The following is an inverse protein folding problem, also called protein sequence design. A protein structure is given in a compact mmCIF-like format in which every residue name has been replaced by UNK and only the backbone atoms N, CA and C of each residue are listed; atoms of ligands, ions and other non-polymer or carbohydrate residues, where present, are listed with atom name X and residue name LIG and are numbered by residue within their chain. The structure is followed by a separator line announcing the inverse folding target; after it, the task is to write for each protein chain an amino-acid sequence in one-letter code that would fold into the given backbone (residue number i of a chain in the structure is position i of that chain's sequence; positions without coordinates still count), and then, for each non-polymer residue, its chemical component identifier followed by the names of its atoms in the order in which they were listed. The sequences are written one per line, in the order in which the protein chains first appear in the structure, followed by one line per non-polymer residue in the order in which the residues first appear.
data_IF_307032585665
#
_entry.id   IF_307032585665
#
_cell.length_a   1.000
_cell.length_b   1.000
_cell.length_c   1.000
_cell.angle_alpha   90.00
_cell.angle_beta   90.00
_cell.angle_gamma   90.00
#
_symmetry.space_group_name_H-M   'P 1'
#
loop_
_entity.id
_entity.type
_entity.pdbx_description
1 polymer ?
#
# COMPACT_ATOMS: atom_id res chain seq x y z
N UNK A 1 -29.51 10.08 -15.72
CA UNK A 1 -28.25 9.81 -14.39
C UNK A 1 -28.15 8.31 -14.40
N UNK A 2 -26.70 8.11 -14.81
CA UNK A 2 -26.19 6.80 -14.04
C UNK A 2 -26.20 6.43 -12.86
N UNK A 3 -27.16 5.27 -12.31
CA UNK A 3 -27.46 4.81 -11.29
C UNK A 3 -26.00 4.51 -10.63
N UNK A 4 -25.32 5.00 -10.11
CA UNK A 4 -23.93 4.55 -9.42
C UNK A 4 -23.75 3.49 -8.58
N UNK A 5 -23.19 2.13 -8.72
CA UNK A 5 -23.68 1.14 -7.57
C UNK A 5 -22.40 1.01 -6.65
N UNK A 6 -22.37 1.58 -5.58
CA UNK A 6 -21.35 1.64 -4.98
C UNK A 6 -21.52 0.28 -4.00
N UNK A 7 -20.16 -0.31 -4.02
CA UNK A 7 -20.35 -1.50 -2.87
C UNK A 7 -19.75 -0.99 -1.95
N UNK A 8 -19.76 -2.06 -0.74
CA UNK A 8 -19.46 -1.54 0.69
C UNK A 8 -19.48 -2.87 1.28
N UNK A 9 -18.50 -3.33 1.05
CA UNK A 9 -17.75 -4.83 1.77
C UNK A 9 -17.16 -4.41 3.25
N UNK A 10 -18.00 -5.70 4.26
CA UNK A 10 -17.55 -5.38 5.42
C UNK A 10 -16.54 -6.07 6.49
N UNK A 11 -16.22 -6.90 5.17
CA UNK A 11 -14.48 -7.52 5.68
C UNK A 11 -13.69 -7.77 4.18
N UNK A 12 -12.51 -8.15 4.66
CA UNK A 12 -11.45 -8.14 3.64
C UNK A 12 -11.95 -9.22 2.74
N UNK A 13 -12.23 -10.63 2.58
CA UNK A 13 -13.21 -11.29 2.16
C UNK A 13 -14.17 -11.05 1.31
N UNK A 14 -15.23 -10.56 1.17
CA UNK A 14 -16.43 -9.51 0.65
C UNK A 14 -15.27 -8.45 -0.46
N UNK A 15 -14.42 -7.51 0.17
CA UNK A 15 -13.36 -6.68 -0.72
C UNK A 15 -12.65 -7.42 -1.60
N UNK A 16 -11.91 -8.71 -1.66
CA UNK A 16 -11.10 -9.45 -2.17
C UNK A 16 -11.84 -9.78 -3.65
N UNK A 17 -13.29 -10.63 -3.33
CA UNK A 17 -14.04 -10.47 -4.32
C UNK A 17 -14.39 -9.61 -5.48
N UNK A 18 -14.75 -8.36 -4.57
CA UNK A 18 -14.35 -7.39 -5.53
C UNK A 18 -13.58 -6.58 -6.53
N UNK A 19 -12.32 -6.73 -5.77
CA UNK A 19 -11.17 -6.65 -6.79
C UNK A 19 -10.55 -7.33 -7.75
N UNK A 20 -11.07 -8.73 -7.36
CA UNK A 20 -10.32 -10.03 -8.45
C UNK A 20 -11.38 -10.00 -9.45
N UNK A 21 -12.52 -8.90 -9.63
CA UNK A 21 -12.78 -8.85 -10.61
C UNK A 21 -12.71 -7.42 -11.64
N UNK A 22 -12.29 -7.73 -12.48
CA UNK A 22 -11.66 -6.50 -13.59
C UNK A 22 -12.60 -5.54 -13.99
N UNK A 23 -13.62 -5.77 -13.96
CA UNK A 23 -14.76 -5.54 -14.98
C UNK A 23 -15.56 -4.30 -13.66
N UNK A 24 -15.08 -4.09 -12.15
CA UNK A 24 -15.64 -3.71 -10.97
C UNK A 24 -14.65 -2.91 -11.20
N UNK A 25 -15.02 -1.07 -11.13
CA UNK A 25 -13.91 -0.31 -10.75
C UNK A 25 -14.11 0.10 -9.21
N UNK A 26 -12.71 0.18 -9.20
CA UNK A 26 -12.50 0.28 -8.04
C UNK A 26 -12.99 1.91 -7.02
N UNK A 27 -13.06 2.31 -7.78
CA UNK A 27 -13.91 3.43 -7.32
C UNK A 27 -15.26 4.03 -6.98
N UNK A 28 -15.93 2.60 -7.41
CA UNK A 28 -17.50 2.14 -6.70
C UNK A 28 -17.17 1.31 -5.76
N UNK A 29 -16.18 1.15 -5.01
CA UNK A 29 -15.90 0.26 -3.58
C UNK A 29 -15.56 1.51 -2.59
N UNK A 30 -16.77 1.29 -1.55
CA UNK A 30 -16.95 2.20 -0.51
C UNK A 30 -15.87 1.22 0.46
N UNK A 31 -14.93 1.67 1.02
CA UNK A 31 -13.79 0.75 2.02
C UNK A 31 -14.14 1.16 3.37
N UNK A 32 -14.67 2.45 4.11
CA UNK A 32 -14.60 3.12 5.35
C UNK A 32 -14.62 1.85 6.10
N UNK A 33 -15.49 0.40 5.90
CA UNK A 33 -15.15 -1.05 7.04
C UNK A 33 -14.40 -1.49 7.07
N UNK A 34 -13.18 -1.45 6.21
CA UNK A 34 -12.21 -2.42 6.03
C UNK A 34 -10.93 -1.85 6.95
N UNK A 35 -10.62 -3.29 7.83
CA UNK A 35 -9.23 -3.17 8.76
C UNK A 35 -8.15 -4.06 8.23
N UNK A 36 -8.33 -4.51 7.47
CA UNK A 36 -7.31 -5.38 6.85
C UNK A 36 -7.51 -5.56 5.20
N UNK A 37 -6.55 -4.80 4.92
CA UNK A 37 -6.02 -5.00 3.37
C UNK A 37 -4.81 -5.99 3.03
N UNK A 38 -4.18 -6.76 3.82
CA UNK A 38 -3.44 -7.48 3.29
C UNK A 38 -3.67 -8.31 2.29
N UNK A 39 -2.48 -8.63 1.46
CA UNK A 39 -2.40 -9.57 -0.01
C UNK A 39 -4.09 -9.15 -0.70
N UNK A 40 -4.28 -8.07 -0.78
CA UNK A 40 -5.38 -7.76 -1.65
C UNK A 40 -5.47 -7.79 -3.24
N UNK A 41 -3.90 -7.14 -3.17
CA UNK A 41 -3.88 -7.29 -4.90
C UNK A 41 -2.54 -8.22 -4.93
N UNK A 42 -2.20 -9.06 -4.31
CA UNK A 42 -1.01 -10.11 -4.41
C UNK A 42 -1.13 -10.62 -5.67
N UNK A 43 -0.34 -10.61 -6.50
CA UNK A 43 -0.28 -11.34 -7.74
C UNK A 43 -1.42 -10.89 -8.69
N UNK A 44 -1.74 -10.21 -8.68
CA UNK A 44 -2.67 -9.17 -9.30
C UNK A 44 -2.36 -8.99 -10.85
N UNK A 45 -3.02 -9.39 -11.76
CA UNK A 45 -2.66 -8.85 -13.24
C UNK A 45 -4.25 -7.77 -13.06
N UNK A 46 -4.70 -7.28 -12.52
CA UNK A 46 -5.28 -5.91 -12.80
C UNK A 46 -4.21 -4.79 -13.43
N UNK A 47 -4.79 -4.27 -14.48
CA UNK A 47 -3.75 -3.01 -15.43
C UNK A 47 -4.51 -1.73 -14.65
N UNK A 48 -6.06 -1.57 -14.27
CA UNK A 48 -6.46 -0.51 -14.13
C UNK A 48 -6.68 -0.19 -12.54
N UNK A 49 -6.15 0.40 -11.46
CA UNK A 49 -6.14 0.44 -10.37
C UNK A 49 -6.76 1.66 -10.50
N UNK A 50 -7.45 2.78 -11.23
CA UNK A 50 -8.11 4.18 -11.25
C UNK A 50 -9.05 3.82 -9.89
N UNK A 51 -9.26 4.77 -9.17
CA UNK A 51 -10.30 5.16 -7.86
C UNK A 51 -9.81 4.61 -6.55
N UNK A 52 -8.65 4.04 -6.81
CA UNK A 52 -7.95 3.29 -5.10
C UNK A 52 -7.41 4.41 -4.54
N UNK A 53 -6.82 5.45 -5.52
CA UNK A 53 -6.17 6.49 -4.77
C UNK A 53 -7.11 7.23 -3.50
N UNK A 54 -8.65 7.17 -4.04
CA UNK A 54 -9.83 7.67 -3.11
C UNK A 54 -10.75 7.00 -2.05
N UNK A 55 -9.66 6.11 -1.58
CA UNK A 55 -10.10 4.77 -0.98
C UNK A 55 -9.95 5.08 0.55
N UNK A 56 -11.06 5.22 1.28
CA UNK A 56 -10.78 5.33 2.95
C UNK A 56 -9.79 3.69 3.49
N UNK A 57 -9.10 4.52 3.91
CA UNK A 57 -7.95 3.57 4.80
C UNK A 57 -7.76 3.81 6.55
N UNK A 58 -8.81 5.04 7.01
CA UNK A 58 -8.30 5.57 7.90
C UNK A 58 -8.58 4.40 9.24
N UNK A 59 -9.35 3.51 8.56
CA UNK A 59 -9.53 1.93 9.73
C UNK A 59 -8.47 0.87 9.55
N UNK A 60 -7.28 1.19 8.80
CA UNK A 60 -6.74 -0.13 7.98
C UNK A 60 -5.29 -0.26 8.66
N UNK A 61 -5.25 -1.37 9.74
CA UNK A 61 -4.18 -1.35 10.43
C UNK A 61 -3.17 -2.63 9.31
N UNK A 62 -3.63 -3.47 8.68
CA UNK A 62 -2.87 -4.14 7.61
C UNK A 62 -2.59 -4.54 6.91
N UNK A 63 -1.91 -4.07 5.63
CA UNK A 63 -1.36 -3.99 4.15
C UNK A 63 -0.69 -4.93 4.26
N UNK A 64 -0.06 -5.98 4.55
CA UNK A 64 0.99 -6.77 4.13
C UNK A 64 0.98 -7.71 3.03
N UNK A 65 1.78 -7.51 2.23
CA UNK A 65 1.79 -7.98 0.77
C UNK A 65 0.64 -7.34 0.25
N UNK A 66 0.19 -6.05 0.22
CA UNK A 66 -0.55 -5.65 -0.24
C UNK A 66 -0.99 -5.82 -1.81
N UNK A 67 0.05 -5.41 -2.32
CA UNK A 67 0.45 -5.05 -3.74
C UNK A 67 1.96 -5.59 -4.64
N UNK A 68 2.56 -6.94 -3.55
CA UNK A 68 3.38 -8.02 -3.88
C UNK A 68 3.06 -8.45 -5.19
N UNK A 69 4.06 -8.56 -5.99
CA UNK A 69 3.87 -9.16 -7.18
C UNK A 69 2.57 -8.46 -8.03
N UNK A 70 2.62 -7.79 -8.01
CA UNK A 70 1.63 -6.59 -8.85
C UNK A 70 1.57 -5.76 -10.12
N UNK A 71 2.56 -6.29 -10.50
CA UNK A 71 3.07 -5.84 -11.96
C UNK A 71 2.68 -4.56 -12.47
N UNK A 72 1.60 -4.31 -12.83
CA UNK A 72 1.05 -2.94 -12.90
C UNK A 72 0.46 -1.99 -11.66
N UNK A 73 1.10 -2.50 -10.75
CA UNK A 73 0.49 -1.39 -9.93
C UNK A 73 1.72 0.24 -9.78
N UNK A 74 1.22 1.03 -10.49
CA UNK A 74 1.55 2.38 -10.29
C UNK A 74 0.68 3.66 -10.19
N UNK A 75 0.26 3.31 -8.42
CA UNK A 75 -0.28 4.64 -8.27
C UNK A 75 0.22 5.85 -6.83
N UNK A 76 -0.33 7.35 -7.30
CA UNK A 76 0.08 8.02 -6.11
C UNK A 76 -1.32 7.65 -4.97
N UNK A 77 -0.36 6.90 -3.62
CA UNK A 77 -1.56 6.52 -2.74
C UNK A 77 -0.87 7.71 -1.67
N UNK A 78 -0.52 8.64 -1.37
CA UNK A 78 -0.21 10.02 -0.69
C UNK A 78 -1.65 10.52 0.11
N UNK A 79 -2.74 10.20 -0.46
CA UNK A 79 -4.08 10.44 0.37
C UNK A 79 -4.34 9.92 1.34
N UNK A 80 -3.80 8.53 0.86
CA UNK A 80 -4.05 7.46 2.12
C UNK A 80 -4.10 8.04 3.56
N UNK A 81 -4.65 7.93 4.14
CA UNK A 81 -4.83 7.87 6.09
C UNK A 81 -3.94 6.53 5.94
N UNK A 82 -2.97 6.90 6.50
CA UNK A 82 -2.39 5.97 7.66
C UNK A 82 -1.59 5.68 9.09
N UNK A 83 -2.64 6.52 9.65
CA UNK A 83 -2.36 7.03 11.08
C UNK A 83 -2.55 6.03 11.77
N UNK A 84 -3.30 4.63 11.31
CA UNK A 84 -3.84 3.46 12.16
C UNK A 84 -3.21 2.14 11.54
N UNK A 85 -2.04 2.48 10.99
CA UNK A 85 -1.50 1.36 9.94
C UNK A 85 -0.13 0.57 11.17
N UNK A 86 -0.18 -0.44 10.99
CA UNK A 86 0.90 -0.98 11.94
C UNK A 86 1.93 -2.11 10.99
N UNK A 87 1.21 -2.46 9.68
CA UNK A 87 2.22 -3.78 9.06
C UNK A 87 1.98 -2.91 7.84
N UNK A 88 3.19 -3.12 7.19
CA UNK A 88 3.50 -3.27 5.84
C UNK A 88 4.60 -4.22 4.91
N UNK A 89 4.67 -5.32 5.90
CA UNK A 89 5.66 -5.88 5.37
C UNK A 89 5.20 -6.57 3.67
N UNK A 90 6.87 -6.25 2.89
CA UNK A 90 6.19 -7.12 1.77
C UNK A 90 4.88 -6.05 0.55
N UNK A 91 4.85 -5.22 1.27
CA UNK A 91 3.97 -4.55 0.64
C UNK A 91 4.17 -4.10 -0.85
N UNK A 92 5.05 -3.44 -1.47
CA UNK A 92 5.22 -3.67 -2.91
C UNK A 92 6.49 -4.39 -3.39
N UNK A 93 6.88 -5.15 -2.83
CA UNK A 93 8.03 -6.73 -3.14
C UNK A 93 7.34 -6.93 -4.19
N UNK A 94 9.04 -6.58 -5.39
CA UNK A 94 8.44 -7.37 -7.02
C UNK A 94 6.85 -6.64 -7.46
N UNK A 95 6.89 -5.34 -6.89
CA UNK A 95 5.71 -4.66 -7.87
C UNK A 95 6.79 -4.08 -8.86
N UNK A 96 7.32 -4.28 -9.60
CA UNK A 96 8.10 -4.03 -10.61
C UNK A 96 7.93 -2.35 -11.33
N UNK A 97 6.64 -2.06 -11.59
CA UNK A 97 6.10 -0.70 -12.08
C UNK A 97 6.00 0.37 -11.29
N UNK A 98 5.83 0.13 -10.27
CA UNK A 98 5.60 0.88 -8.80
C UNK A 98 7.01 2.08 -7.93
N UNK A 99 6.71 3.23 -9.13
CA UNK A 99 7.44 4.21 -8.17
C UNK A 99 7.38 5.11 -8.02
N UNK A 100 5.92 5.29 -7.39
CA UNK A 100 5.54 6.41 -6.79
C UNK A 100 5.23 6.26 -5.05
N UNK A 101 6.53 6.45 -4.40
CA UNK A 101 6.97 6.24 -3.22
C UNK A 101 6.18 7.22 -2.36
N UNK A 102 5.61 7.04 -1.80
CA UNK A 102 4.56 8.07 -0.84
C UNK A 102 5.07 8.77 -0.03
N UNK A 103 5.62 10.20 0.27
CA UNK A 103 6.46 10.48 1.47
C UNK A 103 5.41 11.41 2.06
N UNK A 104 4.30 11.07 2.19
CA UNK A 104 3.64 12.23 3.15
C UNK A 104 2.59 11.06 4.42
N UNK A 105 2.70 9.45 4.18
CA UNK A 105 2.77 8.76 4.76
C UNK A 105 2.78 9.01 6.21
N UNK A 106 1.98 8.69 7.21
CA UNK A 106 2.10 8.67 8.73
C UNK A 106 2.09 7.71 8.74
N UNK A 107 3.47 7.05 9.08
CA UNK A 107 4.16 5.26 9.61
C UNK A 107 4.72 5.69 11.10
N UNK A 108 4.46 6.50 11.97
CA UNK A 108 4.19 6.36 13.44
C UNK A 108 4.21 5.43 14.11
N UNK A 109 2.89 4.60 13.75
CA UNK A 109 2.60 3.33 14.48
C UNK A 109 3.14 1.97 14.16
N UNK A 110 3.50 2.19 12.86
CA UNK A 110 4.61 0.94 12.18
C UNK A 110 5.02 -0.24 12.92
N UNK A 111 4.31 -1.51 13.13
CA UNK A 111 5.19 -2.25 14.37
C UNK A 111 6.02 -3.41 13.62
N UNK A 112 5.38 -3.22 12.10
CA UNK A 112 6.30 -4.56 11.21
C UNK A 112 6.42 -4.26 9.66
N UNK A 113 7.48 -4.05 9.10
CA UNK A 113 7.92 -3.13 7.66
C UNK A 113 8.74 -4.46 7.41
N UNK A 114 9.05 -5.91 7.10
CA UNK A 114 9.93 -6.12 6.12
C UNK A 114 10.13 -6.34 4.94
N UNK A 115 11.23 -5.81 4.34
CA UNK A 115 10.96 -6.66 3.21
C UNK A 115 10.08 -5.40 2.03
N UNK A 116 9.85 -4.71 2.29
CA UNK A 116 8.39 -3.76 1.70
C UNK A 116 9.17 -3.65 0.40
N UNK A 117 10.26 -3.20 0.19
CA UNK A 117 10.43 -3.17 -1.34
C UNK A 117 11.70 -4.56 -1.49
N UNK A 118 11.79 -4.32 -3.35
CA UNK A 118 12.59 -5.41 -3.45
C UNK A 118 14.25 -4.81 -2.94
N UNK A 119 15.12 -5.86 -2.27
CA UNK A 119 16.05 -5.69 -2.16
C UNK A 119 17.20 -4.53 -2.93
N UNK A 120 17.01 -4.88 -4.34
CA UNK A 120 17.49 -3.95 -5.37
C UNK A 120 16.67 -2.39 -5.46
N UNK A 121 16.24 -2.08 -4.74
CA UNK A 121 15.50 -0.96 -4.47
C UNK A 121 17.05 0.25 -4.23
N UNK A 122 16.94 1.63 -4.94
CA UNK A 122 17.99 2.44 -4.66
C UNK A 122 17.23 3.24 -3.32
N UNK A 123 17.66 3.05 -2.23
CA UNK A 123 17.32 3.76 -0.76
C UNK A 123 17.46 5.04 -1.41
N UNK A 124 18.28 5.70 -1.65
CA UNK A 124 18.28 7.21 -1.52
C UNK A 124 17.46 7.82 -2.77
N UNK A 125 16.54 6.97 -3.38
CA UNK A 125 15.63 7.23 -4.02
C UNK A 125 13.89 7.38 -3.11
N UNK A 126 14.39 6.73 -2.45
CA UNK A 126 12.60 7.53 -1.18
C UNK A 126 13.16 8.22 -0.31
N UNK A 127 11.72 8.55 0.11
CA UNK A 127 11.27 9.24 1.08
C UNK A 127 11.89 9.24 2.16
N UNK A 128 12.17 10.52 2.93
CA UNK A 128 12.71 9.89 4.31
C UNK A 128 12.15 9.49 5.68
N UNK A 129 10.27 9.76 5.46
CA UNK A 129 9.55 8.92 6.07
C UNK A 129 9.63 7.53 5.99
N UNK A 130 10.18 7.04 4.87
CA UNK A 130 10.08 5.30 4.67
C UNK A 130 11.44 5.28 5.02
N UNK A 131 12.68 5.61 4.76
CA UNK A 131 13.82 5.06 5.35
C UNK A 131 14.04 5.11 6.62
N UNK A 132 13.35 6.32 7.26
CA UNK A 132 13.12 6.14 8.97
C UNK A 132 12.39 4.79 9.32
N UNK A 133 11.85 4.54 8.86
CA UNK A 133 10.26 3.36 9.38
C UNK A 133 11.04 2.14 8.76
N UNK A 134 10.94 2.18 7.84
CA UNK A 134 11.53 0.66 7.29
C UNK A 134 13.06 0.05 7.66
N UNK A 135 13.95 1.12 7.98
CA UNK A 135 15.25 0.32 8.71
C UNK A 135 15.36 0.37 9.78
N UNK A 136 14.53 0.71 10.70
CA UNK A 136 14.70 1.24 11.50
C UNK A 136 14.99 -0.20 13.13
N UNK A 137 14.81 -1.28 12.69
CA UNK A 137 15.12 -2.22 12.98
C UNK A 137 15.91 -3.02 12.82
N UNK A 138 16.64 -2.36 12.00
CA UNK A 138 18.43 -2.37 11.07
C UNK A 138 19.42 -2.04 11.37
N UNK A 139 20.03 -1.16 12.61
CA UNK A 139 20.58 0.06 13.06
C UNK A 139 21.90 -0.36 12.81
N UNK A 140 22.76 -1.49 12.24
CA UNK A 140 23.56 -1.87 11.76
C UNK A 140 23.69 -1.41 9.89
N UNK A 141 22.54 -1.63 9.83
CA UNK A 141 22.03 -0.57 8.59
C UNK A 141 21.97 0.76 8.48
N UNK A 142 22.03 1.31 9.42
CA UNK A 142 21.38 2.73 9.18
C UNK A 142 22.64 3.46 9.27
N UNK A 143 23.80 3.06 9.78
CA UNK A 143 25.38 3.40 9.84
C UNK A 143 25.57 4.07 8.18
N UNK A 144 25.10 3.45 7.36
CA UNK A 144 25.22 3.55 6.11
C UNK A 144 24.87 4.61 5.09
N UNK A 145 23.36 4.65 5.90
CA UNK A 145 22.83 5.75 5.26
C UNK A 145 23.41 7.10 5.57
N UNK A 146 24.13 7.92 4.78
CA UNK A 146 24.15 9.30 4.81
C UNK A 146 23.19 10.08 4.95
N UNK A 147 22.18 10.34 6.77
CA UNK A 147 21.30 11.41 6.65
C UNK A 147 22.09 12.59 5.92
N UNK A 148 22.50 13.21 5.22
CA UNK A 148 22.32 14.75 4.62
C UNK A 148 21.66 15.23 4.14
N UNK A 149 21.24 16.36 4.81
CA UNK A 149 20.84 17.38 5.32
C UNK A 149 19.56 17.60 3.19
#
# INVERSE_FOLDING_TARGET
MENLIIYKPKNKEELKKLTDDENINLYNIDTSLIKDMSALFRESKRKNFDGIENWDTSNVHDMTAMFKDAHYFNKDLNAWDTSKLKKISFMFFNACNFNKYPDKWNLDNIKEAYDVFNNDIDINKLPINLKINLYYEDFDKMKDIDIKD
#
